data_IF_004889469236
#
_entry.id   IF_004889469236
#
_cell.length_a   1.000
_cell.length_b   1.000
_cell.length_c   1.000
_cell.angle_alpha   90.00
_cell.angle_beta   90.00
_cell.angle_gamma   90.00
#
_symmetry.space_group_name_H-M   'P 1'
#
loop_
_entity.id
_entity.type
_entity.pdbx_description
1 polymer ?
#
# COMPACT_ATOMS: atom_id res chain seq x y z
N UNK A 1 0.78 -39.25 -8.59
CA UNK A 1 -0.72 -37.47 -8.63
C UNK A 1 -0.02 -37.07 -10.16
N UNK A 2 -0.67 -37.21 -11.09
CA UNK A 2 -0.46 -36.92 -12.00
C UNK A 2 -0.20 -35.19 -12.05
N UNK A 3 0.97 -34.53 -12.71
CA UNK A 3 1.10 -33.15 -12.98
C UNK A 3 -0.03 -32.18 -13.31
N UNK A 4 -0.85 -32.56 -13.48
CA UNK A 4 -2.01 -31.92 -14.10
C UNK A 4 -2.67 -31.47 -12.83
N UNK A 5 -3.11 -32.52 -12.08
CA UNK A 5 -3.42 -32.03 -10.76
C UNK A 5 -3.20 -31.22 -9.63
N UNK A 6 -1.82 -31.19 -9.83
CA UNK A 6 -0.80 -30.28 -9.10
C UNK A 6 -0.87 -28.94 -10.24
N UNK A 7 -0.36 -28.79 -10.89
CA UNK A 7 -0.95 -27.16 -11.87
C UNK A 7 -2.56 -26.80 -11.16
N UNK A 8 -3.36 -27.22 -11.41
CA UNK A 8 -5.03 -26.83 -11.01
C UNK A 8 -4.83 -26.55 -9.43
N UNK A 9 -3.70 -27.30 -8.32
CA UNK A 9 -4.15 -26.68 -7.15
C UNK A 9 -3.22 -25.55 -7.37
N UNK A 10 -2.30 -25.37 -7.52
CA UNK A 10 -1.75 -24.49 -7.73
C UNK A 10 -2.23 -22.93 -7.98
N UNK A 11 -3.15 -23.04 -9.19
CA UNK A 11 -4.03 -22.57 -10.11
C UNK A 11 -5.46 -21.54 -8.80
N UNK A 12 -5.66 -22.90 -8.46
CA UNK A 12 -6.58 -22.62 -7.23
C UNK A 12 -6.30 -21.95 -5.76
N UNK A 13 -5.39 -21.68 -5.84
CA UNK A 13 -4.19 -20.92 -4.33
C UNK A 13 -3.70 -20.00 -4.47
N UNK A 14 -3.42 -19.46 -6.00
CA UNK A 14 -3.55 -18.04 -6.38
C UNK A 14 -4.49 -17.12 -6.84
N UNK A 15 -5.67 -17.83 -7.51
CA UNK A 15 -6.63 -17.34 -7.17
C UNK A 15 -7.48 -17.13 -6.12
N UNK A 16 -7.01 -18.34 -5.28
CA UNK A 16 -8.10 -17.87 -3.73
C UNK A 16 -7.57 -16.73 -2.69
N UNK A 17 -5.65 -17.13 -3.00
CA UNK A 17 -5.36 -15.83 -2.54
C UNK A 17 -5.31 -14.54 -2.80
N UNK A 18 -5.48 -14.60 -4.18
CA UNK A 18 -5.85 -13.01 -4.57
C UNK A 18 -7.65 -12.36 -4.61
N UNK A 19 -8.43 -13.28 -4.16
CA UNK A 19 -9.86 -12.80 -4.05
C UNK A 19 -9.71 -12.87 -1.91
N UNK A 20 -8.73 -13.13 -1.63
CA UNK A 20 -9.37 -12.73 0.03
C UNK A 20 -7.84 -12.05 0.47
N UNK A 21 -7.51 -11.43 -0.72
CA UNK A 21 -6.26 -9.64 -0.20
C UNK A 21 -7.55 -9.25 -0.71
N UNK A 22 -8.41 -8.85 -1.67
CA UNK A 22 -9.20 -7.85 -2.43
C UNK A 22 -10.37 -7.50 -0.98
N UNK A 23 -10.65 -8.76 0.17
CA UNK A 23 -11.69 -8.48 0.76
C UNK A 23 -10.71 -8.60 2.42
N UNK A 24 -9.56 -7.80 2.30
CA UNK A 24 -9.25 -7.05 3.92
C UNK A 24 -10.26 -5.82 4.01
N UNK A 25 -10.72 -5.86 5.09
CA UNK A 25 -11.82 -5.01 5.73
C UNK A 25 -10.80 -3.56 6.18
N UNK A 26 -11.23 -2.90 5.46
CA UNK A 26 -10.51 -1.56 5.74
C UNK A 26 -10.42 -1.20 7.22
N UNK A 27 -9.53 -1.14 7.92
CA UNK A 27 -9.21 -0.66 9.59
C UNK A 27 -8.68 0.50 9.76
N UNK A 28 -9.62 0.76 10.66
CA UNK A 28 -9.32 2.35 11.38
C UNK A 28 -8.32 2.14 12.06
N UNK A 29 -7.36 3.19 12.23
CA UNK A 29 -6.11 3.12 12.94
C UNK A 29 -5.94 4.82 13.81
N UNK A 30 -5.07 4.57 14.13
CA UNK A 30 -4.81 6.04 14.96
C UNK A 30 -2.91 5.91 14.54
N UNK A 31 -2.59 6.75 13.66
CA UNK A 31 -0.95 6.89 13.90
C UNK A 31 -0.50 8.18 14.10
N UNK A 32 0.87 7.71 14.28
CA UNK A 32 1.79 9.23 14.68
C UNK A 32 2.97 9.28 12.85
N UNK A 33 2.33 10.42 12.76
CA UNK A 33 3.70 10.52 11.23
C UNK A 33 4.83 10.55 11.83
N UNK A 34 6.03 9.69 11.58
CA UNK A 34 7.27 10.62 11.99
C UNK A 34 7.85 10.53 10.52
N UNK A 35 7.74 10.37 9.60
CA UNK A 35 8.31 10.73 7.89
C UNK A 35 7.33 10.43 7.06
N UNK A 36 7.80 11.28 6.06
CA UNK A 36 7.18 11.32 5.16
C UNK A 36 8.18 11.39 3.59
N UNK A 37 8.13 10.51 3.02
CA UNK A 37 8.76 10.11 1.66
C UNK A 37 7.98 10.16 0.37
N UNK A 38 8.53 10.90 -0.74
CA UNK A 38 7.96 11.13 -2.25
C UNK A 38 9.32 10.90 -3.13
N UNK A 39 8.92 9.33 -3.64
CA UNK A 39 9.66 8.94 -4.52
C UNK A 39 8.89 8.76 -6.31
N UNK A 40 9.82 8.67 -6.99
CA UNK A 40 9.48 8.92 -8.25
C UNK A 40 10.20 7.69 -9.06
N UNK A 41 9.70 6.63 -9.81
CA UNK A 41 10.15 5.63 -10.48
C UNK A 41 9.50 6.09 -12.22
N UNK A 42 10.80 5.70 -13.18
CA UNK A 42 10.84 5.39 -14.36
C UNK A 42 9.98 4.10 -14.55
N UNK A 43 8.45 4.55 -15.24
CA UNK A 43 7.67 3.23 -16.35
C UNK A 43 8.18 3.50 -17.07
N UNK A 44 8.86 1.81 -17.04
CA UNK A 44 9.98 1.35 -18.80
C UNK A 44 8.82 1.95 -19.43
N UNK A 45 8.85 2.41 -20.80
CA UNK A 45 8.35 2.49 -21.62
C UNK A 45 7.28 1.05 -22.64
N UNK A 46 6.55 1.16 -22.26
CA UNK A 46 5.56 0.25 -23.00
C UNK A 46 5.27 0.28 -24.34
N UNK A 47 6.00 -0.75 -24.84
CA UNK A 47 6.56 -1.11 -26.22
C UNK A 47 5.32 -0.98 -27.19
N UNK A 48 3.82 -0.79 -26.77
CA UNK A 48 3.14 -0.55 -27.97
C UNK A 48 2.50 1.24 -27.77
N UNK A 49 3.52 2.08 -27.36
CA UNK A 49 2.73 3.52 -27.60
C UNK A 49 4.11 3.82 -27.62
N UNK A 50 4.95 4.66 -29.14
CA UNK A 50 6.15 5.57 -29.04
C UNK A 50 5.37 6.93 -28.85
N UNK A 51 5.43 7.12 -27.57
CA UNK A 51 5.62 8.57 -27.14
C UNK A 51 5.81 8.47 -25.02
N UNK A 52 6.46 9.45 -24.93
CA UNK A 52 6.67 10.11 -23.67
C UNK A 52 7.06 9.03 -22.15
N UNK A 53 8.56 9.36 -21.83
CA UNK A 53 8.58 9.62 -20.44
C UNK A 53 7.71 9.76 -19.34
N UNK A 54 6.87 8.05 -19.09
CA UNK A 54 5.92 8.06 -18.12
C UNK A 54 6.24 8.05 -16.15
N UNK A 55 6.40 8.88 -15.35
CA UNK A 55 6.94 8.69 -13.99
C UNK A 55 5.65 8.22 -13.64
N UNK A 56 5.83 7.28 -12.78
CA UNK A 56 5.13 7.25 -11.47
C UNK A 56 6.02 7.70 -10.07
N UNK A 57 4.68 8.56 -9.39
CA UNK A 57 5.15 8.52 -8.22
C UNK A 57 4.49 8.26 -7.51
N UNK A 58 5.09 7.73 -6.27
CA UNK A 58 4.94 6.97 -5.25
C UNK A 58 5.09 8.25 -3.77
N UNK A 59 4.17 7.78 -3.14
CA UNK A 59 3.47 8.69 -1.63
C UNK A 59 4.08 7.61 -0.90
N UNK A 60 4.77 7.55 0.06
CA UNK A 60 4.47 6.73 1.30
C UNK A 60 4.97 7.85 2.99
N UNK A 61 4.55 7.22 3.69
CA UNK A 61 4.17 7.68 5.04
C UNK A 61 5.21 7.21 6.14
N UNK A 62 6.01 7.32 6.95
CA UNK A 62 6.27 6.38 7.79
C UNK A 62 5.42 6.77 9.23
N UNK A 63 4.97 5.70 10.12
CA UNK A 63 4.40 6.21 11.04
C UNK A 63 4.46 5.00 12.36
N UNK A 64 3.85 5.50 13.21
CA UNK A 64 3.80 4.23 14.46
C UNK A 64 2.78 4.11 14.66
N UNK A 65 1.87 3.23 15.20
CA UNK A 65 1.00 3.08 15.31
C UNK A 65 0.25 3.72 17.45
N UNK A 66 -0.18 4.20 17.69
CA UNK A 66 -0.31 5.20 18.86
C UNK A 66 -0.63 4.29 19.62
N UNK A 67 -1.55 2.82 19.46
CA UNK A 67 -2.04 1.82 20.48
C UNK A 67 -1.33 0.92 20.69
N UNK A 68 0.33 0.87 19.37
CA UNK A 68 0.86 0.20 19.74
C UNK A 68 2.09 -0.06 21.09
N UNK A 69 2.06 -1.21 21.82
CA UNK A 69 3.11 -0.96 22.78
C UNK A 69 4.71 -1.42 22.33
N UNK A 70 4.63 -1.97 21.04
CA UNK A 70 5.81 -2.03 20.44
C UNK A 70 5.75 -0.80 19.51
N UNK A 71 6.74 0.65 19.77
CA UNK A 71 7.06 1.73 18.60
C UNK A 71 7.33 1.08 17.40
N UNK A 72 7.03 -0.12 16.94
CA UNK A 72 7.04 -0.60 15.15
C UNK A 72 7.27 0.68 14.59
N UNK A 73 8.09 1.03 13.49
CA UNK A 73 7.76 1.80 12.69
C UNK A 73 6.82 1.06 11.17
N UNK A 74 6.07 1.99 11.15
CA UNK A 74 5.22 1.00 9.64
C UNK A 74 5.63 2.28 8.54
N UNK A 75 5.47 1.26 7.15
CA UNK A 75 5.38 2.23 6.00
C UNK A 75 4.02 2.01 5.31
N UNK A 76 2.85 3.18 4.78
CA UNK A 76 2.32 2.53 4.10
C UNK A 76 2.14 3.66 2.68
N UNK A 77 1.75 3.62 1.99
CA UNK A 77 1.43 4.08 0.51
C UNK A 77 0.26 5.04 1.18
N UNK A 78 -0.39 6.04 0.08
CA UNK A 78 -1.06 6.92 0.32
C UNK A 78 -1.31 7.69 -1.38
N UNK A 79 -2.11 8.33 -0.87
CA UNK A 79 -2.48 9.25 -2.50
C UNK A 79 -1.76 10.81 -2.19
N UNK A 80 -1.63 11.46 -3.51
CA UNK A 80 -1.15 13.11 -2.80
C UNK A 80 -1.73 13.91 -1.93
N UNK A 81 -3.22 13.45 -2.10
CA UNK A 81 -4.12 14.84 -1.26
C UNK A 81 -3.65 14.11 0.20
N UNK A 82 -3.78 12.79 0.66
CA UNK A 82 -3.74 12.49 1.54
C UNK A 82 -1.80 12.84 2.44
N UNK A 83 -1.15 12.76 1.53
CA UNK A 83 0.05 13.23 1.77
C UNK A 83 0.24 14.43 1.94
N UNK A 84 -0.06 15.55 1.29
CA UNK A 84 -0.19 16.69 1.54
C UNK A 84 -0.81 17.16 2.52
N UNK A 85 -2.19 16.62 2.80
CA UNK A 85 -2.92 16.11 4.83
C UNK A 85 -2.00 16.56 5.48
N UNK A 86 -1.45 15.73 5.34
CA UNK A 86 -0.28 14.51 6.73
C UNK A 86 0.34 15.26 7.26
N UNK A 87 0.87 15.63 8.72
CA UNK A 87 2.70 16.84 9.00
C UNK A 87 2.69 15.83 10.09
N UNK A 88 4.20 15.49 9.57
CA UNK A 88 5.25 14.93 10.42
C UNK A 88 5.38 15.42 11.97
N UNK A 89 4.81 14.54 13.00
CA UNK A 89 5.08 14.85 14.38
C UNK A 89 3.82 14.97 15.08
N UNK A 90 2.74 14.63 13.97
CA UNK A 90 1.28 14.74 14.57
C UNK A 90 0.55 13.32 14.08
N UNK A 91 -0.55 13.30 15.39
CA UNK A 91 -1.38 12.19 15.46
C UNK A 91 -2.44 12.43 14.76
N UNK A 92 -3.19 11.27 13.86
CA UNK A 92 -4.09 11.00 12.74
C UNK A 92 -4.63 9.99 13.48
N UNK A 93 -5.95 9.97 12.74
CA UNK A 93 -6.84 8.45 12.86
C UNK A 93 -6.92 8.79 11.52
N UNK A 94 -7.15 7.52 11.04
CA UNK A 94 -6.90 6.99 9.63
C UNK A 94 -7.31 5.75 9.13
N UNK A 95 -7.77 5.17 7.76
CA UNK A 95 -8.29 4.15 7.53
C UNK A 95 -7.53 3.45 6.47
N UNK A 96 -6.89 2.21 6.83
CA UNK A 96 -5.75 1.64 6.31
C UNK A 96 -6.92 0.38 5.63
N UNK A 97 -6.10 0.14 4.25
CA UNK A 97 -6.40 -0.89 3.20
C UNK A 97 -4.95 -1.63 3.08
N UNK A 98 -4.84 -3.11 3.41
CA UNK A 98 -3.47 -3.46 3.64
C UNK A 98 -2.59 -2.65 3.64
N UNK A 99 -1.07 -2.52 2.48
CA UNK A 99 0.01 -1.53 2.65
C UNK A 99 -0.60 0.35 2.30
N UNK A 100 -1.82 0.42 2.26
CA UNK A 100 -2.08 2.32 1.55
C UNK A 100 -3.17 2.41 2.87
N UNK A 101 -2.91 4.33 3.20
CA UNK A 101 -3.98 5.10 3.71
C UNK A 101 -4.58 5.48 2.32
N UNK A 102 -6.23 5.15 3.20
CA UNK A 102 -7.25 5.30 2.38
C UNK A 102 -7.88 7.07 2.22
N UNK A 103 -7.89 6.93 3.55
CA UNK A 103 -8.61 7.98 4.28
C UNK A 103 -8.30 8.80 5.39
N UNK A 104 -8.02 9.77 5.49
CA UNK A 104 -7.80 10.46 6.72
C UNK A 104 -9.64 10.62 7.82
N UNK A 105 -9.78 10.53 8.60
CA UNK A 105 -10.59 10.78 9.55
C UNK A 105 -11.02 12.04 9.94
#
# INVERSE_FOLDING_TARGET
MDARFVIIIIFVLIIGGFIISDFLPAKTKEIFVTQKNKSKYYSPPDLKTKTTESYVIVYTIECKFTDSKNNKIHVFRCSEYIYNCLKVNKNYRVKLKGLEIVKII
#
